data_IF_400968304120
#
_entry.id   IF_400968304120
#
_cell.length_a   1.000
_cell.length_b   1.000
_cell.length_c   1.000
_cell.angle_alpha   90.00
_cell.angle_beta   90.00
_cell.angle_gamma   90.00
#
_symmetry.space_group_name_H-M   'P 1'
#
loop_
_entity.id
_entity.type
_entity.pdbx_description
1 polymer ?
#
# COMPACT_ATOMS: atom_id res chain seq x y z
N UNK A 1 -0.34 18.58 -21.54
CA UNK A 1 -1.48 17.49 -21.04
C UNK A 1 -1.25 16.51 -20.16
N UNK A 2 -0.81 15.90 -19.23
CA UNK A 2 -0.50 15.57 -18.70
C UNK A 2 -2.20 15.02 -18.19
N UNK A 3 -2.91 14.30 -18.98
CA UNK A 3 -4.03 13.49 -18.17
C UNK A 3 -3.87 12.67 -16.95
N UNK A 4 -4.08 13.24 -16.04
CA UNK A 4 -4.15 12.16 -14.95
C UNK A 4 -5.00 11.42 -15.20
N UNK A 5 -4.01 9.72 -15.50
CA UNK A 5 -4.15 8.59 -16.24
C UNK A 5 -4.70 7.76 -14.70
N UNK A 6 -5.54 7.74 -14.38
CA UNK A 6 -6.11 7.40 -12.95
C UNK A 6 -5.78 5.68 -13.22
N UNK A 7 -4.64 5.57 -12.67
CA UNK A 7 -3.75 4.60 -12.24
C UNK A 7 -4.71 3.54 -11.67
N UNK A 8 -5.51 2.33 -12.89
CA UNK A 8 -6.42 1.09 -12.10
C UNK A 8 -5.59 0.47 -11.16
N UNK A 9 -5.81 0.05 -9.91
CA UNK A 9 -5.57 -0.92 -8.55
C UNK A 9 -4.83 -2.20 -9.59
N UNK A 10 -4.91 -2.51 -10.68
CA UNK A 10 -4.62 -3.38 -11.13
C UNK A 10 -3.14 -3.00 -11.88
N UNK A 11 -3.27 -1.74 -12.30
CA UNK A 11 -2.10 -1.45 -12.83
C UNK A 11 -1.15 -0.88 -11.76
N UNK A 12 -1.48 -0.39 -10.69
CA UNK A 12 -0.46 -0.28 -9.79
C UNK A 12 -0.11 -1.16 -9.26
N UNK A 13 -0.82 -2.69 -8.65
CA UNK A 13 0.05 -4.00 -8.78
C UNK A 13 1.07 -4.20 -9.28
N UNK A 14 0.51 -4.10 -11.09
CA UNK A 14 1.39 -4.48 -11.78
C UNK A 14 2.67 -4.09 -11.68
N UNK A 15 2.67 -2.47 -12.02
CA UNK A 15 4.00 -2.04 -11.42
C UNK A 15 4.62 -2.56 -10.02
N UNK A 16 4.02 -2.55 -9.09
CA UNK A 16 4.80 -2.96 -7.74
C UNK A 16 5.01 -4.57 -7.51
N UNK A 17 4.85 -5.91 -8.61
CA UNK A 17 5.07 -6.70 -9.17
C UNK A 17 6.03 -6.79 -9.75
N UNK A 18 6.73 -5.99 -10.91
CA UNK A 18 7.71 -6.19 -12.30
C UNK A 18 8.57 -4.90 -11.30
N UNK A 19 8.41 -3.81 -10.64
CA UNK A 19 9.60 -3.08 -10.12
C UNK A 19 10.72 -3.40 -9.38
N UNK A 20 12.15 -3.54 -9.65
CA UNK A 20 13.25 -4.05 -9.25
C UNK A 20 14.00 -2.91 -8.69
N UNK A 21 13.09 -1.65 -8.55
CA UNK A 21 14.26 -0.33 -8.16
C UNK A 21 14.58 -0.57 -6.73
N UNK A 22 15.23 -0.96 -5.70
CA UNK A 22 15.03 -1.51 -4.25
C UNK A 22 14.60 0.12 -3.78
N UNK A 23 15.60 1.35 -4.33
CA UNK A 23 14.91 2.43 -3.50
C UNK A 23 13.54 2.93 -3.94
N UNK A 24 12.76 3.01 -4.81
CA UNK A 24 11.48 3.21 -4.94
C UNK A 24 10.55 2.06 -4.20
N UNK A 25 11.01 1.56 -4.19
CA UNK A 25 10.65 -0.09 -3.56
C UNK A 25 10.46 0.49 -1.73
N UNK A 26 11.48 0.72 -1.39
CA UNK A 26 11.75 1.25 0.02
C UNK A 26 11.13 1.92 0.66
N UNK A 27 10.83 3.43 -0.22
CA UNK A 27 10.43 4.54 -0.48
C UNK A 27 9.09 4.44 -0.22
N UNK A 28 8.45 3.34 -1.07
CA UNK A 28 6.92 2.95 -1.26
C UNK A 28 6.71 2.33 0.35
N UNK A 29 7.63 1.74 0.85
CA UNK A 29 7.35 0.57 1.73
C UNK A 29 7.75 1.53 3.28
N UNK A 30 8.06 2.14 3.55
CA UNK A 30 8.06 3.17 4.24
C UNK A 30 6.62 4.25 4.22
N UNK A 31 5.94 4.65 2.84
CA UNK A 31 4.28 5.27 2.70
C UNK A 31 3.51 4.03 3.35
N UNK A 32 3.64 3.13 3.03
CA UNK A 32 2.27 2.14 3.69
C UNK A 32 2.93 1.78 5.05
N UNK A 33 3.94 1.76 5.77
CA UNK A 33 4.16 1.99 6.94
C UNK A 33 3.55 3.03 7.75
N UNK A 34 3.67 3.79 6.85
CA UNK A 34 2.76 5.24 7.68
C UNK A 34 1.68 5.27 7.39
N UNK A 35 0.80 4.74 6.40
CA UNK A 35 -0.60 4.92 6.03
C UNK A 35 -1.17 3.43 7.33
N UNK A 36 -0.48 2.44 7.29
CA UNK A 36 -1.06 1.71 8.53
C UNK A 36 -0.87 2.02 9.90
N UNK A 37 0.28 2.65 10.29
CA UNK A 37 0.07 3.30 11.81
C UNK A 37 -1.19 4.67 11.81
N UNK A 38 -1.49 5.38 10.31
CA UNK A 38 -3.06 6.04 10.64
C UNK A 38 -3.88 5.27 11.07
N UNK A 39 -3.92 4.00 10.16
CA UNK A 39 -5.49 3.59 9.79
C UNK A 39 -5.24 3.01 11.19
N UNK A 40 -4.04 1.95 12.29
CA UNK A 40 -4.26 2.05 13.24
C UNK A 40 -4.74 2.90 14.60
N UNK A 41 -4.53 4.28 14.57
CA UNK A 41 -4.84 4.70 15.24
C UNK A 41 -6.18 5.52 15.03
N UNK A 42 -6.91 5.49 14.10
CA UNK A 42 -8.11 5.36 14.21
C UNK A 42 -9.57 4.35 14.28
N UNK A 43 -8.55 2.84 14.20
CA UNK A 43 -8.81 1.87 14.79
C UNK A 43 -9.62 1.52 16.35
N UNK A 44 -9.06 2.82 17.05
CA UNK A 44 -8.71 2.91 18.96
C UNK A 44 -10.10 3.91 18.92
N UNK A 45 -11.24 4.33 17.98
CA UNK A 45 -12.21 5.63 18.06
C UNK A 45 -13.29 5.40 17.52
N UNK A 46 -13.75 3.53 17.35
CA UNK A 46 -14.91 2.93 16.81
C UNK A 46 -15.59 3.59 15.52
N UNK A 47 -15.13 4.05 14.75
CA UNK A 47 -15.16 4.15 13.59
C UNK A 47 -15.70 2.70 12.70
N UNK A 48 -16.77 1.67 12.21
CA UNK A 48 -16.70 0.56 11.02
C UNK A 48 -15.08 0.42 11.05
N UNK A 49 -14.90 -0.77 12.10
CA UNK A 49 -14.18 -1.64 12.48
C UNK A 49 -13.76 -2.64 11.59
N UNK A 50 -14.68 -2.82 10.61
CA UNK A 50 -14.65 -4.02 9.60
C UNK A 50 -13.85 -3.46 8.41
N UNK A 51 -14.41 -1.65 7.76
CA UNK A 51 -13.76 -0.99 6.95
C UNK A 51 -12.05 -0.83 7.42
N UNK A 52 -12.09 -0.63 8.29
CA UNK A 52 -10.51 -0.40 9.07
C UNK A 52 -9.25 -1.48 8.97
N UNK A 53 -10.28 -2.82 9.10
CA UNK A 53 -9.86 -3.64 9.13
C UNK A 53 -9.41 -4.42 7.61
N UNK A 54 -10.29 -4.12 7.29
CA UNK A 54 -9.99 -4.72 5.43
C UNK A 54 -9.30 -3.62 4.68
N UNK A 55 -8.94 -2.10 4.70
CA UNK A 55 -8.15 -1.59 4.48
C UNK A 55 -6.53 -1.87 5.19
N UNK A 56 -6.77 -2.10 6.31
CA UNK A 56 -5.33 -2.84 6.80
C UNK A 56 -5.08 -4.42 6.35
N UNK A 57 -5.73 -5.16 5.80
CA UNK A 57 -5.73 -6.28 5.28
C UNK A 57 -4.96 -6.24 3.38
N UNK A 58 -5.58 -5.41 3.21
CA UNK A 58 -5.26 -4.41 1.40
C UNK A 58 -3.54 -4.06 1.63
N UNK A 59 -3.62 -2.92 2.95
CA UNK A 59 -1.76 -2.78 3.18
C UNK A 59 -0.79 -3.45 3.20
N UNK A 60 -1.30 -4.44 3.91
CA UNK A 60 -0.69 -5.99 4.11
C UNK A 60 0.25 -6.60 3.00
N UNK A 61 -1.52 -6.72 2.11
CA UNK A 61 -0.96 -7.47 1.31
C UNK A 61 0.14 -6.37 0.29
N UNK A 62 -0.14 -5.36 -0.17
CA UNK A 62 0.76 -4.79 -0.69
C UNK A 62 2.50 -4.64 0.07
N UNK A 63 2.37 -4.65 1.28
CA UNK A 63 3.71 -4.63 1.88
C UNK A 63 4.34 -6.08 1.75
N UNK A 64 3.81 -7.71 1.95
CA UNK A 64 4.17 -8.70 1.04
C UNK A 64 4.68 -8.41 0.11
N UNK A 65 3.68 -7.82 -0.99
CA UNK A 65 4.21 -7.46 -2.66
C UNK A 65 5.79 -6.69 -2.73
N UNK A 66 6.07 -5.66 -2.17
CA UNK A 66 7.28 -4.85 -1.89
C UNK A 66 7.99 -5.56 -1.63
N UNK A 67 7.86 -6.52 -0.49
CA UNK A 67 9.23 -7.51 0.20
C UNK A 67 9.50 -8.73 -0.49
N UNK A 68 8.23 -9.15 -1.50
CA UNK A 68 9.06 -10.33 -2.25
C UNK A 68 9.64 -9.88 -3.37
N UNK A 69 9.80 -9.00 -3.72
CA UNK A 69 10.84 -8.28 -4.82
C UNK A 69 12.27 -8.11 -4.56
N UNK A 70 12.83 -8.39 -3.07
CA UNK A 70 13.72 -7.86 -2.50
C UNK A 70 14.77 -9.04 -1.80
N UNK A 71 14.28 -10.26 -3.00
CA UNK A 71 14.68 -11.54 -2.32
C UNK A 71 15.49 -12.01 -4.12
#
# INVERSE_FOLDING_TARGET
>A
MCKDMAVSSEVFLTILKVNDNVEELAATKDILNKEVAVLRSRDAGGESETLIKQQLSSLNYLGKLVNKSNC
#
